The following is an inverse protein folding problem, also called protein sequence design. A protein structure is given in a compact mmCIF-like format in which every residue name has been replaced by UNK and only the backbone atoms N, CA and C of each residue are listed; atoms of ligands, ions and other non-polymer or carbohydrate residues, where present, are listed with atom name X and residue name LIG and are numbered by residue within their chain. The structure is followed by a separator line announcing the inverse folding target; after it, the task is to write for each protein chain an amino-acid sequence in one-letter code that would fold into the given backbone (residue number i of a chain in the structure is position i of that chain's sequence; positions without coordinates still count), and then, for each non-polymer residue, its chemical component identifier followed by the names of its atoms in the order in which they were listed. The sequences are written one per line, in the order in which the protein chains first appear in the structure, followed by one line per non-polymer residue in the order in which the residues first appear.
data_IF_456208575218
#
_entry.id   IF_456208575218
#
_cell.length_a   1.000
_cell.length_b   1.000
_cell.length_c   1.000
_cell.angle_alpha   90.00
_cell.angle_beta   90.00
_cell.angle_gamma   90.00
#
_symmetry.space_group_name_H-M   'P 1'
#
loop_
_entity.id
_entity.type
_entity.pdbx_description
1 polymer ?
#
# COMPACT_ATOMS: atom_id res chain seq x y z
N UNK A 1 -15.92 10.15 4.23
CA UNK A 1 -15.45 10.31 2.43
C UNK A 1 -14.74 9.75 2.35
N UNK A 2 -14.16 9.43 1.03
CA UNK A 2 -13.40 8.66 0.18
C UNK A 2 -12.14 9.20 -0.50
N UNK A 3 -10.88 9.06 0.44
CA UNK A 3 -9.70 9.36 0.05
C UNK A 3 -9.35 8.60 -1.60
N UNK A 4 -9.02 9.61 -2.09
CA UNK A 4 -8.11 9.65 -3.71
C UNK A 4 -6.82 8.34 -3.62
N UNK A 5 -6.96 8.11 -4.83
CA UNK A 5 -5.96 7.05 -4.74
C UNK A 5 -5.05 7.09 -5.88
N UNK A 6 -3.40 7.45 -5.56
CA UNK A 6 -2.58 7.38 -6.57
C UNK A 6 -1.12 6.86 -5.89
N UNK A 7 -0.69 6.09 -7.72
CA UNK A 7 0.31 5.12 -7.12
C UNK A 7 1.77 5.59 -7.43
N UNK A 8 2.56 5.16 -6.88
CA UNK A 8 4.25 5.65 -7.61
C UNK A 8 4.32 5.00 -8.94
N UNK A 9 5.00 5.58 -9.86
CA UNK A 9 5.58 4.73 -11.07
C UNK A 9 5.89 3.44 -10.79
N UNK A 10 6.83 3.63 -9.60
CA UNK A 10 7.64 2.39 -8.93
C UNK A 10 6.91 1.02 -8.88
N UNK A 11 5.95 1.59 -7.99
CA UNK A 11 4.88 0.98 -6.93
C UNK A 11 4.14 0.17 -8.74
N UNK A 12 3.61 1.08 -9.33
CA UNK A 12 2.82 0.63 -10.40
C UNK A 12 3.71 -0.26 -11.76
N UNK A 13 4.75 -0.42 -11.29
CA UNK A 13 5.68 -1.42 -12.05
C UNK A 13 5.57 -2.63 -11.54
N UNK A 14 5.44 -2.42 -10.14
CA UNK A 14 5.77 -4.13 -9.04
C UNK A 14 4.82 -4.33 -9.46
N UNK A 15 3.02 -3.86 -9.53
CA UNK A 15 1.91 -4.08 -9.46
C UNK A 15 1.86 -4.83 -11.02
N UNK A 16 2.09 -4.32 -12.24
CA UNK A 16 2.29 -5.12 -13.62
C UNK A 16 2.87 -6.10 -13.50
N UNK A 17 4.13 -6.46 -12.80
CA UNK A 17 4.58 -7.87 -12.73
C UNK A 17 4.03 -9.26 -11.61
N UNK A 18 2.65 -8.61 -11.17
CA UNK A 18 2.43 -9.30 -10.20
C UNK A 18 1.02 -10.33 -11.46
N UNK A 19 1.08 -11.77 -10.56
CA UNK A 19 0.09 -12.39 -11.46
C UNK A 19 -1.22 -11.40 -10.81
N UNK A 20 -2.18 -12.12 -11.96
CA UNK A 20 -3.73 -11.27 -12.05
C UNK A 20 -4.62 -11.16 -11.26
N UNK A 21 -4.84 -12.79 -10.16
CA UNK A 21 -5.04 -13.04 -9.16
C UNK A 21 -4.78 -12.02 -8.32
N UNK A 22 -3.31 -11.85 -7.65
CA UNK A 22 -2.87 -10.90 -6.68
C UNK A 22 -3.26 -9.68 -7.08
N UNK A 23 -2.64 -9.08 -8.31
CA UNK A 23 -3.44 -7.60 -8.87
C UNK A 23 -5.01 -7.31 -8.28
N UNK A 24 -5.75 -8.73 -8.50
CA UNK A 24 -7.02 -8.29 -7.70
C UNK A 24 -7.00 -8.23 -6.49
N UNK A 25 -6.56 -8.96 -5.94
CA UNK A 25 -6.31 -9.11 -4.47
C UNK A 25 -6.09 -7.33 -4.16
N UNK A 26 -4.84 -7.19 -4.29
CA UNK A 26 -3.97 -5.60 -3.77
C UNK A 26 -5.15 -4.95 -4.59
N UNK A 27 -5.77 -4.70 -5.43
CA UNK A 27 -6.39 -3.25 -5.69
C UNK A 27 -7.90 -3.36 -4.79
N UNK A 28 -8.39 -4.42 -4.20
CA UNK A 28 -9.61 -4.43 -3.65
C UNK A 28 -8.92 -4.08 -2.01
N UNK A 29 -8.14 -4.45 -1.77
CA UNK A 29 -7.37 -4.17 -0.64
C UNK A 29 -6.85 -1.98 -0.68
N UNK A 30 -6.82 -1.77 -1.47
CA UNK A 30 -6.56 -0.66 -1.84
C UNK A 30 -7.97 0.29 -2.05
N UNK A 31 -8.19 -0.19 -2.35
CA UNK A 31 -10.08 0.24 -2.52
C UNK A 31 -10.84 0.66 -1.55
N UNK A 32 -10.52 -0.47 -0.93
CA UNK A 32 -11.01 -0.60 0.67
C UNK A 32 -10.24 0.20 1.83
N UNK A 33 -9.26 0.59 1.75
CA UNK A 33 -7.87 1.76 2.59
C UNK A 33 -9.34 2.97 2.00
N UNK A 34 -8.85 3.24 0.52
CA UNK A 34 -9.60 4.87 0.33
C UNK A 34 -11.43 4.60 0.77
N UNK A 35 -12.11 3.61 1.18
CA UNK A 35 -13.41 3.81 2.11
C UNK A 35 -13.52 3.59 3.15
N UNK A 36 -12.38 3.07 3.75
CA UNK A 36 -12.64 2.49 5.31
C UNK A 36 -11.93 3.43 6.27
N UNK A 37 -10.95 4.43 5.97
CA UNK A 37 -9.57 4.98 7.06
C UNK A 37 -10.71 5.74 7.90
N UNK A 38 -10.08 5.86 9.22
CA UNK A 38 -9.03 5.01 9.49
C UNK A 38 -9.14 3.36 9.47
N UNK A 39 -8.04 2.49 9.05
CA UNK A 39 -8.56 0.96 9.29
C UNK A 39 -7.24 0.45 10.84
N UNK A 40 -8.16 -0.30 11.16
CA UNK A 40 -7.87 -0.82 12.35
C UNK A 40 -6.38 -1.94 12.30
N UNK A 41 -6.44 -2.46 11.17
CA UNK A 41 -5.32 -3.19 10.91
C UNK A 41 -4.27 -2.93 10.01
N UNK A 42 -4.41 -1.84 10.21
CA UNK A 42 -2.73 -0.99 9.38
C UNK A 42 -2.35 -0.54 10.59
N UNK A 43 -0.72 -0.73 10.02
CA UNK A 43 0.25 -0.79 11.03
C UNK A 43 1.05 0.63 10.29
N UNK A 44 1.33 1.91 11.30
CA UNK A 44 2.45 2.90 10.71
C UNK A 44 3.52 1.66 11.41
N UNK A 45 4.58 2.52 10.03
CA UNK A 45 5.67 1.80 10.51
C UNK A 45 6.69 2.55 11.17
N UNK A 46 7.55 1.74 11.70
CA UNK A 46 8.37 2.34 12.87
C UNK A 46 9.19 3.38 12.49
N UNK A 47 9.37 4.73 13.50
CA UNK A 47 10.10 5.70 13.52
C UNK A 47 8.92 6.77 13.05
N UNK A 48 10.04 7.87 12.78
CA UNK A 48 9.26 9.40 12.58
C UNK A 48 8.75 9.46 11.28
N UNK A 49 8.53 8.27 10.47
CA UNK A 49 7.85 8.41 9.10
C UNK A 49 6.21 8.76 8.71
N UNK A 50 5.69 8.89 7.73
CA UNK A 50 4.41 9.14 7.28
C UNK A 50 3.69 7.99 6.55
N UNK A 51 4.59 6.85 6.56
CA UNK A 51 4.20 5.51 6.07
C UNK A 51 3.45 4.45 6.82
N UNK A 52 2.64 4.13 6.13
CA UNK A 52 1.92 3.19 6.75
C UNK A 52 1.92 1.72 5.91
N UNK A 53 1.40 0.58 6.54
CA UNK A 53 1.78 -0.91 5.77
C UNK A 53 0.90 -1.57 6.14
N UNK A 54 0.53 -2.37 4.74
CA UNK A 54 -0.97 -3.39 4.68
C UNK A 54 0.06 -4.40 4.55
N UNK A 55 -1.14 -5.53 4.83
CA UNK A 55 -0.22 -7.22 4.01
C UNK A 55 -1.29 -7.59 3.30
N UNK A 56 -1.03 -7.96 2.20
CA UNK A 56 -1.95 -8.45 1.30
C UNK A 56 -1.58 -9.85 0.73
N UNK A 57 -2.12 -10.98 1.52
CA UNK A 57 -1.63 -12.03 0.49
C UNK A 57 -0.21 -12.44 0.93
N UNK A 58 0.87 -12.58 0.07
CA UNK A 58 2.43 -12.81 0.18
C UNK A 58 2.68 -11.17 -0.19
N UNK A 59 2.02 -10.04 -0.13
CA UNK A 59 2.31 -9.17 -0.68
C UNK A 59 2.61 -8.07 0.24
N UNK A 60 3.36 -6.98 0.64
CA UNK A 60 3.33 -5.50 1.42
C UNK A 60 3.11 -4.64 0.98
N UNK A 61 2.09 -3.76 0.97
CA UNK A 61 1.81 -2.39 0.14
C UNK A 61 2.03 -1.39 1.16
N UNK A 62 3.16 -0.37 0.68
CA UNK A 62 3.62 0.37 1.66
C UNK A 62 2.53 2.06 1.23
N UNK A 63 2.51 2.46 1.96
CA UNK A 63 1.38 3.90 1.60
C UNK A 63 1.78 4.99 2.70
N UNK A 64 1.24 6.29 2.05
CA UNK A 64 0.97 7.39 2.79
C UNK A 64 -0.18 8.19 2.87
N UNK A 65 -0.88 8.66 4.09
CA UNK A 65 -1.82 8.88 4.07
C UNK A 65 -1.92 10.54 4.19
N UNK A 66 -2.27 11.37 3.41
CA UNK A 66 -2.32 12.90 3.62
C UNK A 66 -3.43 13.27 3.38
N UNK A 67 -4.04 13.25 4.82
CA UNK A 67 -5.32 13.69 5.31
C UNK A 67 -5.71 15.30 4.62
N UNK A 68 -5.08 16.39 4.53
CA UNK A 68 -5.51 17.52 4.55
C UNK A 68 -5.99 17.80 2.55
N UNK A 69 -5.51 16.58 2.08
CA UNK A 69 -5.98 16.22 0.65
C UNK A 69 -6.69 15.23 0.16
N UNK A 70 -6.91 14.34 1.27
CA UNK A 70 -8.24 13.60 1.06
C UNK A 70 -7.43 12.07 0.34
N UNK A 71 -6.05 11.93 0.16
CA UNK A 71 -5.04 11.43 -0.93
C UNK A 71 -4.27 10.32 0.01
N UNK A 72 -4.54 9.22 -0.16
CA UNK A 72 -3.45 8.14 -0.30
C UNK A 72 -2.87 7.69 -1.55
N UNK A 73 -1.44 7.64 -1.23
CA UNK A 73 -0.21 7.84 -1.79
C UNK A 73 0.19 6.19 -1.80
N UNK A 74 0.44 5.38 -3.04
CA UNK A 74 0.61 3.42 -2.93
C UNK A 74 2.15 4.44 -3.41
N UNK A 75 3.63 4.04 -2.60
CA UNK A 75 4.62 4.51 -2.54
C UNK A 75 5.41 2.73 -3.14
N UNK A 76 4.99 1.88 -2.89
CA UNK A 76 5.82 0.81 -2.47
C UNK A 76 5.16 -0.81 -2.51
N UNK A 77 5.23 -1.90 -3.37
CA UNK A 77 4.41 -3.00 -3.32
C UNK A 77 5.85 -4.03 -3.16
N UNK A 78 5.65 -4.86 -2.57
CA UNK A 78 6.94 -5.76 -2.34
C UNK A 78 6.86 -6.75 -1.83
N UNK A 79 6.55 -7.87 -2.48
CA UNK A 79 6.62 -9.28 -1.79
C UNK A 79 7.19 -9.58 -1.12
N UNK A 80 6.46 -10.67 -0.19
CA UNK A 80 7.57 -11.23 1.10
C UNK A 80 8.53 -11.47 1.25
N UNK A 81 9.07 -12.10 0.07
CA UNK A 81 10.52 -12.55 -0.34
C UNK A 81 11.61 -11.69 0.09
N UNK A 82 10.98 -10.12 -0.98
CA UNK A 82 11.48 -9.02 -1.09
C UNK A 82 11.50 -8.05 -0.04
N UNK A 83 11.20 -8.57 1.20
CA UNK A 83 10.77 -7.11 2.25
C UNK A 83 12.27 -7.55 3.11
N UNK A 84 12.61 -8.52 3.21
CA UNK A 84 13.90 -8.07 3.81
C UNK A 84 15.37 -7.43 2.76
N UNK A 85 15.47 -7.69 1.85
CA UNK A 85 16.22 -7.17 1.00
C UNK A 85 16.30 -6.00 0.91
N UNK A 86 14.79 -5.45 0.87
CA UNK A 86 14.46 -3.72 0.72
C UNK A 86 15.49 -3.00 2.56
N UNK A 87 14.97 -3.77 3.54
CA UNK A 87 15.91 -3.32 4.46
C UNK A 87 17.08 -3.33 5.19
N UNK A 88 17.83 -3.89 4.07
CA UNK A 88 19.25 -3.98 4.36
C UNK A 88 19.84 -2.42 3.64
#
# INVERSE_FOLDING_TARGET
MKYRIEVKKSAAKALKKISKPDQKRISKAIDNLAENLPKPDTTKMKGDNPFHKIRVGDYRIVYEIQDDVLLILIVKIVHRKDIYRSLT
#
